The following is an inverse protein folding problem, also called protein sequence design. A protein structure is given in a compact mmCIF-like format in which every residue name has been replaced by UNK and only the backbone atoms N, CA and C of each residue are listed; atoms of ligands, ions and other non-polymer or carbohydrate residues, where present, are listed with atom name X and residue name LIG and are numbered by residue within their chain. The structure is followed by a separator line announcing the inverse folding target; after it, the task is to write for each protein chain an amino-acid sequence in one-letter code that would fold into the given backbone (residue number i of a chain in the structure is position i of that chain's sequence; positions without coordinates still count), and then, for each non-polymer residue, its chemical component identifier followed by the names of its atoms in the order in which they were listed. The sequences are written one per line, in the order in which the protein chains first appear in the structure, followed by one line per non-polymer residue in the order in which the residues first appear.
data_IF_555032746533
#
_entry.id   IF_555032746533
#
_cell.length_a   1.000
_cell.length_b   1.000
_cell.length_c   1.000
_cell.angle_alpha   90.00
_cell.angle_beta   90.00
_cell.angle_gamma   90.00
#
_symmetry.space_group_name_H-M   'P 1'
#
loop_
_entity.id
_entity.type
_entity.pdbx_description
1 polymer ?
#
# COMPACT_ATOMS: atom_id res chain seq x y z
N UNK A 1 18.38 -4.94 -1.05
CA UNK A 1 17.42 -3.70 -1.64
C UNK A 1 16.64 -4.66 -2.18
N UNK A 2 15.52 -4.62 -2.06
CA UNK A 2 14.55 -4.89 -3.20
C UNK A 2 13.75 -4.11 -4.22
N UNK A 3 13.39 -3.65 -5.30
CA UNK A 3 12.61 -3.22 -6.15
C UNK A 3 11.52 -3.56 -7.20
N UNK A 4 10.54 -2.88 -6.40
CA UNK A 4 9.51 -3.52 -7.86
C UNK A 4 9.45 -2.17 -9.25
N UNK A 5 9.76 -2.93 -10.20
CA UNK A 5 10.05 -2.26 -11.35
C UNK A 5 9.47 -2.15 -12.59
N UNK A 6 7.57 -1.24 -12.74
CA UNK A 6 7.29 -0.90 -13.86
C UNK A 6 7.82 -1.45 -15.13
N UNK A 7 7.86 -2.01 -16.04
CA UNK A 7 8.02 -2.14 -17.27
C UNK A 7 7.49 -1.21 -18.07
N UNK A 8 7.96 0.16 -18.78
CA UNK A 8 7.33 0.91 -19.62
C UNK A 8 8.64 1.01 -21.05
N UNK A 9 9.24 1.70 -21.48
CA UNK A 9 10.25 1.63 -22.00
C UNK A 9 11.99 1.39 -21.87
N UNK A 10 12.66 1.10 -22.75
CA UNK A 10 14.07 1.03 -22.40
C UNK A 10 14.63 0.63 -21.95
N UNK A 11 15.19 1.30 -20.81
CA UNK A 11 16.28 -0.11 -19.76
C UNK A 11 15.04 -0.95 -19.03
N UNK A 12 13.53 -0.24 -18.21
CA UNK A 12 12.68 -1.04 -17.58
C UNK A 12 12.40 -1.71 -18.46
N UNK A 13 11.83 -1.95 -19.80
CA UNK A 13 11.33 -3.18 -20.98
C UNK A 13 12.69 -4.45 -21.33
N UNK A 14 13.56 -3.52 -21.58
CA UNK A 14 14.58 -4.50 -21.55
C UNK A 14 15.38 -5.38 -20.05
N UNK A 15 15.21 -4.71 -18.79
CA UNK A 15 15.33 -5.69 -17.78
C UNK A 15 14.54 -6.94 -17.67
N UNK A 16 13.03 -6.90 -18.32
CA UNK A 16 12.12 -8.01 -18.01
C UNK A 16 12.62 -8.61 -19.16
N UNK A 17 12.71 -7.80 -20.20
CA UNK A 17 13.19 -8.92 -21.41
C UNK A 17 14.33 -9.66 -21.30
N UNK A 18 15.43 -9.25 -20.26
CA UNK A 18 16.67 -10.23 -19.84
C UNK A 18 16.00 -11.24 -18.41
N UNK A 19 15.39 -10.95 -17.71
CA UNK A 19 14.34 -11.93 -17.26
C UNK A 19 13.72 -12.74 -17.29
N UNK A 20 13.09 -12.27 -18.57
CA UNK A 20 12.07 -13.85 -18.84
C UNK A 20 12.75 -14.65 -19.68
N UNK A 21 14.02 -14.05 -20.27
CA UNK A 21 15.21 -15.46 -20.85
C UNK A 21 15.80 -16.42 -19.94
N UNK A 22 15.79 -15.75 -18.52
CA UNK A 22 16.40 -16.79 -17.36
C UNK A 22 15.39 -17.77 -17.01
N UNK A 23 14.13 -18.14 -17.40
CA UNK A 23 13.25 -19.39 -17.44
C UNK A 23 13.93 -20.47 -16.47
N UNK A 24 14.75 -21.06 -16.37
CA UNK A 24 15.83 -21.95 -15.25
C UNK A 24 16.72 -21.41 -14.69
N UNK A 25 17.63 -20.35 -14.47
CA UNK A 25 18.86 -20.16 -13.87
C UNK A 25 18.68 -18.57 -13.42
N UNK A 26 18.56 -18.80 -12.17
CA UNK A 26 18.92 -17.01 -11.89
C UNK A 26 20.07 -16.41 -12.21
N UNK A 27 19.89 -15.20 -12.69
CA UNK A 27 20.43 -14.47 -13.23
C UNK A 27 20.99 -13.42 -13.00
N UNK A 28 22.24 -12.78 -12.56
CA UNK A 28 23.10 -11.87 -11.45
C UNK A 28 23.55 -10.97 -12.73
N UNK A 29 23.29 -9.48 -12.68
CA UNK A 29 23.29 -8.27 -13.38
C UNK A 29 24.03 -7.38 -12.47
N UNK A 30 25.27 -6.68 -12.70
CA UNK A 30 25.83 -5.99 -11.79
C UNK A 30 24.37 -4.45 -11.72
N UNK A 31 24.42 -4.29 -10.69
CA UNK A 31 23.66 -2.83 -10.33
C UNK A 31 24.69 -1.58 -9.45
N UNK A 32 24.55 -1.00 -10.02
CA UNK A 32 24.89 0.50 -9.48
C UNK A 32 23.59 1.04 -8.71
N UNK A 33 23.60 1.84 -7.49
CA UNK A 33 22.48 2.23 -6.54
C UNK A 33 23.51 3.51 -6.24
N UNK A 34 22.66 4.69 -6.43
CA UNK A 34 22.79 5.71 -5.42
C UNK A 34 21.78 6.35 -4.40
N UNK A 35 22.02 6.42 -3.24
CA UNK A 35 20.44 6.87 -2.07
C UNK A 35 21.37 6.63 -0.88
N UNK A 36 20.07 6.62 -0.07
CA UNK A 36 18.77 6.85 -0.21
C UNK A 36 18.44 8.42 -0.76
N UNK A 37 16.79 8.10 -1.14
CA UNK A 37 16.77 9.56 -1.88
C UNK A 37 14.88 9.32 -1.69
N UNK A 38 15.03 10.86 -1.48
CA UNK A 38 13.22 11.33 -0.61
C UNK A 38 12.91 11.55 0.56
N UNK A 39 11.68 12.72 0.66
CA UNK A 39 11.45 12.93 1.68
C UNK A 39 10.91 11.71 2.82
N UNK A 40 11.29 11.74 4.22
CA UNK A 40 10.86 10.78 5.09
C UNK A 40 9.82 11.82 5.88
N UNK A 41 8.82 11.36 6.08
CA UNK A 41 7.98 11.87 7.30
C UNK A 41 7.88 11.02 8.60
N UNK A 42 7.99 11.67 9.53
CA UNK A 42 7.76 11.21 10.80
C UNK A 42 6.69 10.97 11.72
N UNK A 43 6.53 9.12 11.50
CA UNK A 43 5.12 9.30 12.00
C UNK A 43 4.74 8.76 13.18
N UNK A 44 5.91 8.81 13.96
CA UNK A 44 6.06 9.05 15.62
C UNK A 44 5.08 10.21 16.09
N UNK A 45 4.80 11.12 15.40
CA UNK A 45 3.79 12.28 15.74
C UNK A 45 2.47 12.25 15.54
N UNK A 46 1.74 11.03 14.77
CA UNK A 46 0.93 10.65 14.66
C UNK A 46 0.35 9.39 15.43
N UNK A 47 -0.84 9.67 15.41
CA UNK A 47 -1.65 8.60 16.63
C UNK A 47 -1.88 7.29 15.16
N UNK A 48 -2.35 7.57 14.36
CA UNK A 48 -2.68 6.88 12.85
C UNK A 48 -2.09 7.32 11.59
N UNK A 49 -2.01 6.70 10.60
CA UNK A 49 -1.32 6.71 9.58
C UNK A 49 -2.34 6.03 8.49
N UNK A 50 -2.99 6.93 7.61
CA UNK A 50 -3.75 6.02 6.71
C UNK A 50 -3.10 5.91 5.41
N UNK A 51 -3.01 5.29 4.95
CA UNK A 51 -1.87 5.11 3.12
C UNK A 51 -2.69 4.42 2.30
N UNK A 52 -2.95 5.68 1.30
CA UNK A 52 -3.52 5.40 0.19
C UNK A 52 -2.51 5.35 -1.71
N UNK A 53 -2.44 4.28 -2.25
CA UNK A 53 -1.82 3.74 -3.15
C UNK A 53 -2.68 3.26 -4.13
N UNK A 54 -2.60 3.58 -5.45
CA UNK A 54 -2.91 3.10 -6.96
C UNK A 54 -1.65 2.94 -7.60
N UNK A 55 -1.85 1.32 -8.67
CA UNK A 55 -1.05 0.46 -9.44
C UNK A 55 0.45 0.76 -8.69
N UNK A 56 1.43 1.25 -9.39
CA UNK A 56 2.76 1.20 -8.62
C UNK A 56 3.00 1.85 -7.67
N UNK A 57 2.43 2.42 -7.37
CA UNK A 57 2.59 3.81 -6.38
C UNK A 57 2.71 3.06 -5.21
N UNK A 58 2.27 1.82 -5.04
CA UNK A 58 2.73 1.06 -3.88
C UNK A 58 3.85 0.70 -3.02
N UNK A 59 4.97 0.77 -4.64
CA UNK A 59 6.44 1.04 -4.42
C UNK A 59 6.95 1.89 -3.80
N UNK A 60 6.48 3.27 -3.76
CA UNK A 60 6.39 4.59 -2.88
C UNK A 60 6.50 4.11 -1.65
N UNK A 61 5.84 3.35 -0.93
CA UNK A 61 5.12 3.05 0.66
C UNK A 61 5.85 1.89 0.57
N UNK A 62 7.68 2.25 1.90
CA UNK A 62 8.63 0.99 2.41
C UNK A 62 7.42 -0.23 3.08
N UNK A 63 6.62 -0.04 3.49
CA UNK A 63 5.57 -0.87 4.76
C UNK A 63 4.67 -1.28 3.73
N UNK A 64 4.38 -0.89 2.79
CA UNK A 64 3.30 -1.64 1.98
C UNK A 64 4.04 -2.35 0.50
N UNK A 65 5.16 -1.71 -0.44
CA UNK A 65 5.65 -2.36 -0.80
C UNK A 65 6.14 -3.53 -1.00
N UNK A 66 6.53 -4.19 0.67
CA UNK A 66 6.64 -5.86 0.63
C UNK A 66 5.24 -6.55 0.33
N UNK A 67 4.08 -5.90 0.34
CA UNK A 67 2.74 -7.10 0.04
C UNK A 67 2.46 -6.72 -1.47
N UNK A 68 2.98 -5.46 -2.20
CA UNK A 68 3.03 -6.09 -3.79
C UNK A 68 3.64 -6.07 -4.75
N UNK A 69 5.14 -6.68 -4.05
CA UNK A 69 6.06 -7.45 -4.74
C UNK A 69 5.45 -8.19 -5.91
N UNK A 70 4.53 -8.79 -4.91
CA UNK A 70 4.15 -10.57 -6.02
C UNK A 70 2.37 -10.07 -6.83
N UNK A 71 1.57 -9.13 -6.29
CA UNK A 71 0.45 -9.19 -6.61
C UNK A 71 0.48 -7.95 -7.81
N UNK A 72 1.29 -7.04 -8.30
CA UNK A 72 1.69 -6.17 -9.14
C UNK A 72 2.26 -7.21 -10.39
N UNK A 73 2.79 -7.98 -10.15
CA UNK A 73 3.75 -9.02 -11.42
C UNK A 73 2.28 -9.87 -11.57
N UNK A 74 1.76 -10.48 -11.27
CA UNK A 74 0.41 -10.81 -12.04
C UNK A 74 -0.92 -10.18 -12.42
N UNK A 75 -1.25 -9.56 -13.36
CA UNK A 75 -2.33 -9.26 -14.16
C UNK A 75 -3.52 -10.05 -13.93
N UNK A 76 -4.61 -10.18 -12.65
CA UNK A 76 -5.62 -10.50 -12.36
C UNK A 76 -6.43 -11.17 -13.49
N UNK A 77 -5.56 -11.96 -13.88
CA UNK A 77 -6.10 -13.01 -14.87
C UNK A 77 -5.89 -14.75 -15.13
N UNK A 78 -4.83 -14.74 -13.73
CA UNK A 78 -4.95 -16.08 -13.38
C UNK A 78 -5.53 -16.64 -11.83
N UNK A 79 -5.82 -17.90 -12.59
CA UNK A 79 -6.72 -18.57 -11.43
C UNK A 79 -6.30 -18.65 -9.87
N UNK A 80 -4.23 -18.76 -10.13
CA UNK A 80 -4.05 -18.67 -8.68
C UNK A 80 -3.17 -17.75 -8.15
N UNK A 81 -3.45 -16.64 -8.27
CA UNK A 81 -3.03 -15.39 -7.66
C UNK A 81 -3.01 -15.82 -6.41
N UNK A 82 -4.52 -16.27 -5.77
CA UNK A 82 -4.72 -15.98 -4.05
C UNK A 82 -3.94 -16.93 -3.09
N UNK A 83 -3.25 -17.71 -3.36
CA UNK A 83 -2.54 -18.65 -2.63
C UNK A 83 -0.82 -18.33 -3.11
N UNK A 84 -0.20 -17.74 -3.43
CA UNK A 84 1.03 -17.15 -3.13
C UNK A 84 1.19 -15.98 -2.73
N UNK A 85 0.25 -15.23 -2.83
CA UNK A 85 0.03 -13.88 -2.36
C UNK A 85 0.00 -13.77 -1.00
N UNK A 86 -0.97 -15.38 -0.68
CA UNK A 86 -1.68 -15.40 0.86
C UNK A 86 -0.08 -15.39 1.79
N UNK A 87 0.60 -16.63 1.16
CA UNK A 87 1.94 -17.17 1.93
C UNK A 87 2.50 -15.71 2.78
N UNK A 88 2.92 -14.96 1.84
CA UNK A 88 3.53 -13.47 1.93
C UNK A 88 3.11 -12.54 2.46
N UNK A 89 1.80 -12.32 3.03
CA UNK A 89 0.84 -11.49 3.77
C UNK A 89 0.47 -12.21 4.66
N UNK A 90 0.15 -13.11 4.77
CA UNK A 90 0.34 -13.94 6.26
C UNK A 90 1.75 -13.97 6.83
N UNK A 91 3.05 -14.13 6.12
CA UNK A 91 4.24 -13.99 7.34
C UNK A 91 3.95 -12.50 7.42
N UNK A 92 4.05 -11.37 6.95
CA UNK A 92 3.88 -10.16 6.65
C UNK A 92 2.96 -9.87 8.24
N UNK A 93 1.95 -10.48 8.21
CA UNK A 93 0.77 -10.67 9.54
C UNK A 93 1.32 -11.39 10.51
N UNK A 94 2.56 -12.35 10.60
CA UNK A 94 2.69 -12.56 11.69
C UNK A 94 3.45 -12.12 12.49
N UNK A 95 4.45 -10.73 11.73
CA UNK A 95 4.90 -10.06 12.36
C UNK A 95 4.05 -8.99 12.63
N UNK A 96 3.09 -8.62 12.44
CA UNK A 96 1.92 -7.77 12.84
C UNK A 96 1.06 -7.14 14.21
N UNK A 97 2.06 -8.40 15.56
CA UNK A 97 1.52 -8.79 16.47
C UNK A 97 1.78 -7.93 17.71
N UNK A 98 1.59 -6.74 18.37
CA UNK A 98 1.95 -6.12 19.37
C UNK A 98 0.72 -6.04 20.54
N UNK A 99 1.37 -6.91 21.52
CA UNK A 99 0.23 -6.55 22.86
C UNK A 99 -1.05 -7.56 22.27
N UNK A 100 -1.50 -8.52 21.66
CA UNK A 100 -2.51 -8.98 21.65
C UNK A 100 -3.00 -8.27 20.32
N UNK A 101 -2.65 -7.33 19.94
CA UNK A 101 -3.15 -6.13 18.79
C UNK A 101 -2.80 -6.17 17.41
N UNK A 102 -3.69 -5.99 16.45
CA UNK A 102 -3.32 -6.19 15.14
C UNK A 102 -3.32 -4.27 14.68
N UNK A 103 -2.01 -4.04 14.15
CA UNK A 103 -1.37 -2.80 13.69
C UNK A 103 -1.74 -2.37 12.56
N UNK A 104 -1.98 -3.21 11.63
CA UNK A 104 -2.18 -2.74 9.89
C UNK A 104 -3.31 -3.22 9.69
N UNK A 105 -4.35 -2.33 8.86
CA UNK A 105 -5.87 -2.99 8.48
C UNK A 105 -5.50 -2.83 7.16
N UNK A 106 -5.94 -3.49 5.75
CA UNK A 106 -5.06 -3.28 4.82
C UNK A 106 -6.45 -3.88 3.90
N UNK A 107 -6.68 -2.69 3.33
CA UNK A 107 -8.09 -2.98 2.42
C UNK A 107 -7.47 -3.07 0.78
N UNK A 108 -7.74 -3.67 -0.34
CA UNK A 108 -7.43 -3.78 -1.78
C UNK A 108 -8.45 -3.61 -2.22
N UNK A 109 -8.63 -2.87 -3.54
CA UNK A 109 -9.79 -2.37 -4.15
C UNK A 109 -9.10 -3.28 -5.91
N UNK A 110 -10.28 -3.93 -6.41
CA UNK A 110 -9.95 -4.18 -7.37
C UNK A 110 -11.26 -4.05 -8.76
N UNK A 111 -10.94 -3.27 -9.37
CA UNK A 111 -11.93 -3.05 -10.24
C UNK A 111 -13.20 -3.79 -11.15
N UNK A 112 -12.80 -5.33 -10.96
CA UNK A 112 -13.31 -6.30 -11.41
C UNK A 112 -12.76 -7.66 -11.33
N UNK A 113 -13.35 -8.71 -11.15
CA UNK A 113 -12.71 -10.16 -11.21
C UNK A 113 -12.62 -11.01 -9.75
N UNK A 114 -13.32 -10.00 -8.91
CA UNK A 114 -13.54 -11.20 -7.87
C UNK A 114 -14.89 -11.96 -8.08
N UNK A 115 -14.52 -12.87 -7.54
CA UNK A 115 -16.00 -13.96 -7.47
C UNK A 115 -17.19 -13.55 -6.15
N UNK A 116 -16.77 -12.59 -5.33
CA UNK A 116 -18.05 -12.22 -4.30
C UNK A 116 -17.22 -10.72 -4.22
N UNK A 117 -18.07 -9.79 -3.25
CA UNK A 117 -18.05 -8.32 -3.38
C UNK A 117 -16.56 -8.22 -2.65
N UNK A 118 -16.47 -9.57 -1.18
CA UNK A 118 -15.91 -9.44 -0.29
C UNK A 118 -15.31 -10.29 -0.21
N UNK A 119 -13.58 -10.18 -0.15
CA UNK A 119 -13.47 -11.76 0.12
C UNK A 119 -11.85 -11.62 1.08
N UNK A 120 -11.80 -11.78 2.01
CA UNK A 120 -11.16 -12.18 3.43
C UNK A 120 -9.89 -12.85 3.29
N UNK A 121 -8.79 -12.25 3.64
CA UNK A 121 -7.54 -12.84 3.71
C UNK A 121 -6.55 -12.83 4.60
N UNK A 122 -5.86 -13.64 4.66
CA UNK A 122 -5.20 -14.11 6.09
C UNK A 122 -5.86 -14.16 7.25
N UNK A 123 -5.34 -15.45 8.31
CA UNK A 123 -5.56 -16.45 9.39
C UNK A 123 -6.59 -15.07 9.98
N UNK A 124 -6.49 -13.74 10.36
CA UNK A 124 -6.99 -12.95 10.85
C UNK A 124 -8.20 -11.72 10.58
N UNK A 125 -8.58 -11.96 8.98
CA UNK A 125 -9.64 -11.19 7.94
C UNK A 125 -8.86 -9.80 8.07
N UNK A 126 -8.17 -9.31 8.58
CA UNK A 126 -7.43 -8.25 8.44
C UNK A 126 -7.02 -7.04 7.15
N UNK A 127 -6.81 -8.27 6.44
CA UNK A 127 -6.74 -8.01 5.25
C UNK A 127 -8.06 -8.31 4.25
N UNK A 128 -8.82 -7.49 3.36
CA UNK A 128 -9.80 -7.64 2.68
C UNK A 128 -9.84 -7.36 1.16
N UNK A 129 -10.38 -7.87 -0.18
CA UNK A 129 -10.53 -7.97 -1.52
C UNK A 129 -11.69 -7.12 -1.53
N UNK A 130 -11.88 -6.01 -1.93
CA UNK A 130 -13.18 -5.18 -2.55
C UNK A 130 -13.25 -4.78 -3.83
N UNK A 131 -14.59 -5.48 -4.16
CA UNK A 131 -14.44 -4.96 -5.47
C UNK A 131 -15.08 -3.73 -6.06
N UNK A 132 -15.08 -3.19 -6.89
CA UNK A 132 -15.13 -1.89 -7.21
C UNK A 132 -14.42 -0.29 -6.57
N UNK A 133 -14.67 0.72 -6.95
CA UNK A 133 -13.72 1.79 -6.47
C UNK A 133 -13.79 2.11 -4.92
N UNK A 134 -13.03 2.44 -4.03
CA UNK A 134 -13.03 2.82 -2.59
C UNK A 134 -14.08 3.95 -2.26
N UNK A 135 -14.93 4.37 -1.41
CA UNK A 135 -15.06 5.20 -1.31
C UNK A 135 -14.39 6.07 0.28
N UNK A 136 -13.58 6.70 -0.62
CA UNK A 136 -12.71 7.62 -0.35
C UNK A 136 -13.13 8.64 1.31
N UNK A 137 -14.37 9.40 0.71
CA UNK A 137 -14.89 10.24 1.63
C UNK A 137 -15.11 9.45 3.45
N UNK A 138 -15.72 8.05 2.90
CA UNK A 138 -15.81 7.45 4.06
C UNK A 138 -14.78 6.88 4.96
N UNK A 139 -13.65 6.36 4.24
CA UNK A 139 -12.24 5.63 5.14
C UNK A 139 -11.35 6.71 5.52
N UNK A 140 -11.23 8.22 4.86
CA UNK A 140 -10.97 9.46 5.61
C UNK A 140 -11.76 9.85 6.95
N UNK A 141 -12.98 10.05 6.86
CA UNK A 141 -13.74 10.52 7.49
C UNK A 141 -13.75 9.52 8.94
N UNK A 142 -13.55 8.02 8.44
CA UNK A 142 -13.83 7.09 9.53
C UNK A 142 -12.46 7.29 10.78
N UNK A 143 -11.08 7.13 9.65
CA UNK A 143 -9.75 7.52 10.00
C UNK A 143 -9.91 8.53 10.89
N UNK A 144 -10.10 9.50 10.72
CA UNK A 144 -10.23 11.37 10.85
C UNK A 144 -11.12 11.25 12.48
N UNK A 145 -11.99 10.11 12.30
CA UNK A 145 -12.90 10.15 14.12
C UNK A 145 -11.52 9.50 14.71
N UNK A 146 -10.97 8.48 14.35
CA UNK A 146 -10.84 7.35 15.17
C UNK A 146 -11.20 6.84 16.07
N UNK A 147 -12.43 5.98 15.47
CA UNK A 147 -13.10 5.14 16.14
C UNK A 147 -13.00 3.71 16.17
N UNK A 148 -11.71 3.30 15.41
CA UNK A 148 -11.56 1.75 14.81
C UNK A 148 -10.38 1.35 15.20
N UNK A 149 -9.62 2.03 16.62
CA UNK A 149 -8.27 1.69 16.73
C UNK A 149 -8.77 0.91 18.48
N UNK A 150 -8.49 -0.13 18.87
CA UNK A 150 -8.31 -0.52 19.96
C UNK A 150 -7.44 0.09 20.68
N UNK A 151 -8.16 0.70 21.88
CA UNK A 151 -6.60 2.03 22.04
C UNK A 151 -5.60 1.04 22.93
N UNK A 152 -4.36 0.46 23.13
CA UNK A 152 -3.33 0.59 23.95
C UNK A 152 -3.53 1.36 25.63
N UNK A 153 -3.73 0.99 26.39
CA UNK A 153 -3.72 1.45 27.50
C UNK A 153 -3.02 2.37 28.05
N UNK A 154 -1.35 1.85 27.79
CA UNK A 154 -0.24 2.99 27.99
C UNK A 154 0.61 3.59 27.04
N UNK A 155 -0.28 4.42 26.13
CA UNK A 155 0.57 5.13 25.34
C UNK A 155 -0.04 6.27 25.34
N UNK A 156 0.50 7.44 26.20
CA UNK A 156 -0.15 8.86 26.12
C UNK A 156 0.22 9.32 25.24
N UNK A 157 -0.31 9.38 24.20
CA UNK A 157 0.10 10.17 22.75
C UNK A 157 -0.92 11.68 22.78
N UNK A 158 -0.24 12.77 22.21
CA UNK A 158 -0.74 13.75 21.72
C UNK A 158 -2.26 13.30 20.75
N UNK A 159 -3.70 13.15 21.46
CA UNK A 159 -4.69 13.05 20.63
C UNK A 159 -5.03 13.77 19.67
N UNK A 160 -5.36 12.89 18.45
CA UNK A 160 -6.15 13.59 16.96
C UNK A 160 -5.32 14.01 16.33
N UNK A 161 -4.15 13.23 15.85
CA UNK A 161 -3.24 13.56 14.72
C UNK A 161 -3.48 12.49 13.55
N UNK A 162 -4.18 12.50 13.01
CA UNK A 162 -4.33 11.35 11.30
C UNK A 162 -2.74 11.85 10.37
N UNK A 163 -2.05 10.96 10.22
CA UNK A 163 -1.31 11.13 8.47
C UNK A 163 -2.02 10.35 7.78
N UNK A 164 -2.54 11.36 6.35
CA UNK A 164 -2.89 10.61 5.03
C UNK A 164 -1.68 10.61 3.99
N UNK A 165 -1.52 9.33 3.24
CA UNK A 165 0.08 9.49 2.94
C UNK A 165 -0.73 8.67 1.35
N UNK A 166 -0.38 9.67 0.31
CA UNK A 166 -0.70 9.49 -0.87
C UNK A 166 0.37 9.04 -1.84
N UNK A 167 0.10 7.56 -2.72
CA UNK A 167 0.55 8.10 -3.88
C UNK A 167 0.07 6.96 -4.97
N UNK A 168 -0.54 8.03 -5.65
CA UNK A 168 -1.60 7.48 -6.72
C UNK A 168 -1.76 8.15 -7.99
N UNK A 169 -2.79 8.26 -9.25
CA UNK A 169 -2.93 8.68 -10.17
C UNK A 169 -3.35 10.06 -9.78
N UNK A 170 -3.51 11.04 -10.69
CA UNK A 170 -3.73 12.83 -10.60
C UNK A 170 -5.13 12.73 -10.05
N UNK A 171 -6.13 11.79 -10.74
CA UNK A 171 -7.65 11.79 -10.73
C UNK A 171 -7.78 11.20 -8.78
N UNK A 172 -7.33 10.26 -8.43
CA UNK A 172 -7.37 10.06 -7.38
C UNK A 172 -6.88 10.84 -5.85
N UNK A 173 -5.13 11.47 -6.42
CA UNK A 173 -4.65 12.52 -5.54
C UNK A 173 -5.00 13.40 -5.40
N UNK A 174 -5.82 14.36 -6.33
CA UNK A 174 -6.88 15.25 -6.54
C UNK A 174 -7.87 14.98 -5.58
N UNK A 175 -8.52 13.84 -5.35
CA UNK A 175 -9.77 13.55 -4.96
C UNK A 175 -9.46 13.87 -3.44
N UNK A 176 -8.50 13.14 -3.01
CA UNK A 176 -8.01 12.63 -1.70
C UNK A 176 -7.30 14.26 -1.15
N UNK A 177 -6.63 14.66 -1.97
CA UNK A 177 -6.31 15.82 -1.86
C UNK A 177 -7.61 17.05 -1.36
N UNK A 178 -8.63 17.15 -2.09
CA UNK A 178 -10.05 17.46 -1.78
C UNK A 178 -10.67 17.34 -0.38
N UNK A 179 -10.66 15.92 -0.23
CA UNK A 179 -11.21 15.03 1.15
C UNK A 179 -10.24 15.32 2.68
N UNK A 180 -9.10 15.65 2.27
CA UNK A 180 -8.55 15.73 3.35
C UNK A 180 -8.38 17.35 3.89
N UNK A 181 -8.48 18.16 3.24
CA UNK A 181 -8.67 19.66 2.92
C UNK A 181 -10.17 19.83 4.07
N UNK A 182 -10.82 19.47 4.02
CA UNK A 182 -12.39 19.30 4.99
C UNK A 182 -11.88 19.02 6.32
N UNK A 183 -10.98 18.07 6.84
CA UNK A 183 -10.47 17.55 8.02
C UNK A 183 -9.27 18.13 8.42
N UNK A 184 -9.06 19.53 7.54
CA UNK A 184 -7.78 19.86 7.97
C UNK A 184 -7.65 20.42 9.97
N UNK A 185 -8.91 21.01 10.49
CA UNK A 185 -9.20 21.45 11.14
C UNK A 185 -9.27 20.39 12.72
N UNK A 186 -9.36 19.21 12.00
CA UNK A 186 -9.45 18.21 13.41
C UNK A 186 -8.18 17.67 13.00
N UNK A 187 -7.25 17.73 12.80
CA UNK A 187 -5.52 17.40 13.18
C UNK A 187 -5.08 16.31 11.96
N UNK A 188 -5.92 16.13 10.94
CA UNK A 188 -5.96 15.10 9.50
C UNK A 188 -4.14 16.40 8.70
N UNK A 189 -3.18 15.56 8.60
CA UNK A 189 -2.46 16.16 7.75
C UNK A 189 -2.11 15.20 6.52
N UNK A 190 -1.86 15.49 5.32
CA UNK A 190 -1.56 15.18 3.66
C UNK A 190 -0.04 15.25 3.26
N UNK A 191 0.61 13.61 3.35
CA UNK A 191 1.77 13.62 2.70
C UNK A 191 1.78 13.34 1.15
N UNK A 192 2.45 13.80 0.34
CA UNK A 192 2.13 13.02 -1.61
C UNK A 192 3.58 12.69 -1.39
N UNK A 193 3.94 11.67 -1.71
CA UNK A 193 5.20 10.80 -2.06
C UNK A 193 5.76 11.74 -3.12
N UNK A 194 7.04 11.35 -3.27
CA UNK A 194 7.62 12.01 -4.83
C UNK A 194 7.25 11.01 -6.00
N UNK A 195 7.12 9.06 -5.78
CA UNK A 195 6.69 9.21 -6.38
C UNK A 195 5.64 9.00 -6.61
N UNK A 196 4.66 9.36 -7.65
CA UNK A 196 3.07 9.05 -8.21
C UNK A 196 3.10 8.54 -9.48
N UNK A 197 2.48 7.24 -9.80
CA UNK A 197 2.26 6.63 -10.71
C UNK A 197 1.24 7.08 -11.75
N UNK A 198 1.84 7.70 -12.80
CA UNK A 198 1.35 8.54 -14.18
C UNK A 198 0.35 7.19 -14.69
N UNK A 199 -0.69 7.49 -14.59
CA UNK A 199 -2.14 6.88 -16.51
C UNK A 199 -1.45 6.87 -17.65
N UNK A 200 -0.90 5.85 -17.90
CA UNK A 200 -0.04 5.40 -19.29
C UNK A 200 -0.77 5.29 -20.14
#
# INVERSE_FOLDING_TARGET
MELLVQPRRGLSADLIRHASVATETSVSYMALSTGPHGTTEDVSKYENALLIASGFGIAANRLVSTLCSYSCEHPANEPDMTSAAQGLLNDLLDDDIIDDGYILNVSIYVRNGLAHNKVPFGEHETFCLYQGTPNYESIVSLEASGDQIERLPNIREERGRTLVVVSAGDDIRDHIREIVREYFHQGVHLSELEYQPNDG
#
